data_IF_014225656691
#
_entry.id   IF_014225656691
#
_cell.length_a   1.000
_cell.length_b   1.000
_cell.length_c   1.000
_cell.angle_alpha   90.00
_cell.angle_beta   90.00
_cell.angle_gamma   90.00
#
_symmetry.space_group_name_H-M   'P 1'
#
loop_
_entity.id
_entity.type
_entity.pdbx_description
1 polymer ?
#
# COMPACT_ATOMS: atom_id res chain seq x y z
N UNK A 1 22.07 -9.55 -1.38
CA UNK A 1 22.14 -8.31 -0.31
C UNK A 1 21.83 -9.80 1.03
N UNK A 2 22.35 -9.29 2.03
CA UNK A 2 21.15 -10.76 3.19
C UNK A 2 20.88 -10.04 4.20
N UNK A 3 19.63 -10.29 4.65
CA UNK A 3 18.76 -9.40 5.41
C UNK A 3 19.37 -9.06 6.85
N UNK A 4 19.11 -8.16 7.40
CA UNK A 4 19.36 -7.10 8.82
C UNK A 4 18.81 -8.42 9.72
N UNK A 5 19.16 -8.66 10.33
CA UNK A 5 17.94 -9.97 11.56
C UNK A 5 17.50 -11.12 10.73
N UNK A 6 18.30 -12.02 10.10
CA UNK A 6 17.40 -12.96 9.25
C UNK A 6 16.79 -13.61 10.08
N UNK A 7 15.32 -13.90 10.08
CA UNK A 7 13.93 -14.72 10.51
C UNK A 7 13.82 -14.06 12.00
N UNK A 8 13.99 -12.48 12.38
CA UNK A 8 13.46 -12.32 13.15
C UNK A 8 12.62 -10.96 12.77
N UNK A 9 11.64 -11.52 12.58
CA UNK A 9 10.29 -10.32 12.05
C UNK A 9 10.70 -8.89 13.26
N UNK A 10 10.27 -8.76 14.49
CA UNK A 10 10.41 -8.06 15.59
C UNK A 10 11.90 -6.83 15.46
N UNK A 11 12.84 -7.45 15.19
CA UNK A 11 14.54 -6.48 15.12
C UNK A 11 13.96 -5.87 13.82
N UNK A 12 13.79 -6.88 12.63
CA UNK A 12 13.56 -6.25 11.36
C UNK A 12 12.17 -5.13 11.42
N UNK A 13 11.53 -5.24 11.69
CA UNK A 13 10.33 -4.58 11.67
C UNK A 13 10.66 -3.16 12.56
N UNK A 14 11.45 -3.24 14.06
CA UNK A 14 11.70 -2.30 14.69
C UNK A 14 12.29 -1.43 14.30
N UNK A 15 13.86 -2.42 13.39
CA UNK A 15 15.17 -0.94 12.71
C UNK A 15 14.30 -0.63 11.65
N UNK A 16 13.28 -0.88 10.63
CA UNK A 16 12.60 -0.35 9.79
C UNK A 16 11.77 1.24 10.29
N UNK A 17 11.21 0.53 11.16
CA UNK A 17 9.87 2.19 11.95
C UNK A 17 11.04 3.01 12.63
N UNK A 18 12.04 2.62 12.99
CA UNK A 18 12.84 3.61 13.67
C UNK A 18 13.66 4.69 12.32
N UNK A 19 14.18 4.37 11.51
CA UNK A 19 14.81 4.65 10.12
C UNK A 19 13.39 5.37 9.61
N UNK A 20 11.95 5.09 9.41
CA UNK A 20 10.95 5.65 8.66
C UNK A 20 10.76 7.12 9.81
N UNK A 21 10.76 6.50 10.85
CA UNK A 21 10.33 7.73 12.40
C UNK A 21 12.02 9.17 11.97
N UNK A 22 12.59 8.61 11.91
CA UNK A 22 13.71 9.07 11.79
C UNK A 22 13.63 10.40 10.45
N UNK A 23 13.40 9.72 9.90
CA UNK A 23 13.28 10.04 8.33
C UNK A 23 12.16 11.46 8.45
N UNK A 24 10.81 10.90 8.65
CA UNK A 24 9.47 12.09 9.06
C UNK A 24 10.39 13.41 9.95
N UNK A 25 10.75 12.70 11.09
CA UNK A 25 11.16 13.66 12.07
C UNK A 25 12.33 14.78 10.83
N UNK A 26 13.08 14.37 10.46
CA UNK A 26 14.02 15.23 9.54
C UNK A 26 13.17 15.95 8.67
N UNK A 27 12.00 15.94 8.47
CA UNK A 27 11.17 16.50 7.68
C UNK A 27 10.18 16.95 8.04
N UNK A 28 10.31 17.55 9.42
CA UNK A 28 9.08 18.16 10.15
C UNK A 28 7.68 17.33 10.62
N UNK A 29 7.98 16.09 10.34
CA UNK A 29 6.54 15.16 10.26
C UNK A 29 6.81 13.98 11.39
N UNK A 30 5.57 13.06 11.92
CA UNK A 30 5.71 12.46 12.95
C UNK A 30 4.84 10.89 12.16
N UNK A 31 4.83 9.60 13.09
CA UNK A 31 4.02 8.64 12.85
C UNK A 31 2.65 9.35 12.62
N UNK A 32 2.30 9.96 13.13
CA UNK A 32 0.53 10.81 13.12
C UNK A 32 0.45 11.39 11.94
N UNK A 33 1.69 11.77 11.19
CA UNK A 33 1.60 12.54 9.79
C UNK A 33 1.40 10.95 8.23
N UNK A 34 1.65 9.81 9.26
CA UNK A 34 1.93 9.02 8.24
C UNK A 34 0.13 8.97 7.32
N UNK A 35 0.00 8.88 6.37
CA UNK A 35 -1.79 8.44 6.03
C UNK A 35 -1.65 7.32 5.44
N UNK A 36 -0.75 6.25 5.23
CA UNK A 36 -0.87 5.24 4.66
C UNK A 36 -0.07 4.54 4.68
N UNK A 37 0.15 3.44 4.74
CA UNK A 37 1.22 2.01 4.60
C UNK A 37 0.85 0.86 4.52
N UNK A 38 1.81 -0.15 3.39
CA UNK A 38 1.88 -1.41 3.34
C UNK A 38 2.74 -1.86 3.65
N UNK A 39 2.14 -3.39 4.27
CA UNK A 39 3.19 -4.06 4.64
C UNK A 39 2.84 -5.14 4.30
N UNK A 40 4.34 -5.82 3.66
CA UNK A 40 4.34 -7.20 2.98
C UNK A 40 4.96 -8.13 4.43
N UNK A 41 4.42 -8.63 4.95
CA UNK A 41 4.72 -10.00 5.28
C UNK A 41 5.16 -11.32 4.52
N UNK A 42 6.44 -11.61 5.08
CA UNK A 42 7.03 -13.22 4.65
C UNK A 42 7.11 -14.17 6.10
N UNK A 43 6.53 -15.35 5.36
CA UNK A 43 6.98 -16.23 6.85
C UNK A 43 5.25 -16.14 7.29
N UNK A 44 6.14 -16.99 8.73
CA UNK A 44 4.97 -16.93 9.67
C UNK A 44 4.23 -15.73 10.70
N UNK A 45 4.98 -14.59 10.46
CA UNK A 45 4.13 -13.20 11.00
C UNK A 45 3.29 -12.90 10.55
N UNK A 46 2.04 -12.68 11.54
CA UNK A 46 0.91 -12.36 10.95
C UNK A 46 0.22 -10.86 11.61
N UNK A 47 -0.99 -10.39 11.37
CA UNK A 47 -1.28 -9.07 12.04
C UNK A 47 -0.84 -8.70 13.21
N UNK A 48 -1.42 -9.83 14.14
CA UNK A 48 -0.98 -9.32 15.68
C UNK A 48 0.65 -8.86 15.88
N UNK A 49 1.82 -9.62 15.11
CA UNK A 49 2.93 -9.23 15.04
C UNK A 49 3.55 -8.14 14.92
N UNK A 50 2.76 -7.65 14.00
CA UNK A 50 2.52 -5.78 13.08
C UNK A 50 2.35 -5.41 14.34
N UNK A 51 1.10 -4.93 14.78
CA UNK A 51 0.45 -4.69 15.56
C UNK A 51 1.76 -4.08 16.77
N UNK A 52 1.95 -5.81 17.33
CA UNK A 52 3.21 -5.15 18.51
C UNK A 52 4.02 -5.30 18.26
N UNK A 53 4.45 -5.09 17.21
CA UNK A 53 5.87 -4.47 17.17
C UNK A 53 5.40 -2.51 16.72
N UNK A 54 4.39 -2.13 15.60
CA UNK A 54 4.04 -0.86 15.63
C UNK A 54 3.75 -0.22 16.65
N UNK A 55 3.43 -0.95 18.15
CA UNK A 55 2.99 -0.80 19.61
C UNK A 55 4.00 -0.13 20.39
N UNK A 56 5.70 -0.30 19.54
CA UNK A 56 6.90 -0.49 20.29
C UNK A 56 7.11 1.29 20.45
N UNK A 57 6.75 1.88 19.18
CA UNK A 57 6.79 3.55 18.90
C UNK A 57 5.96 4.45 20.13
N UNK A 58 6.89 5.39 20.54
CA UNK A 58 6.16 6.87 20.95
C UNK A 58 5.11 7.17 20.82
N UNK A 59 3.78 7.22 21.51
CA UNK A 59 2.36 7.77 21.43
C UNK A 59 2.19 8.30 19.42
N UNK A 60 3.22 9.85 19.86
CA UNK A 60 3.10 10.98 18.49
C UNK A 60 3.70 9.87 17.23
N UNK A 61 4.40 9.15 17.50
CA UNK A 61 5.09 8.15 16.49
C UNK A 61 4.52 7.02 15.59
N UNK A 62 3.32 6.45 16.85
CA UNK A 62 2.62 5.28 16.50
C UNK A 62 2.07 5.75 14.58
N UNK A 63 2.20 4.40 13.87
CA UNK A 63 1.50 4.20 12.64
C UNK A 63 0.21 3.66 13.00
N UNK A 64 -0.44 4.72 13.32
CA UNK A 64 -1.73 3.98 13.27
C UNK A 64 -3.11 4.37 12.05
N UNK A 65 -2.19 4.32 11.07
CA UNK A 65 -3.24 4.56 9.77
C UNK A 65 -3.61 3.43 9.37
N UNK A 66 -4.74 3.15 8.28
CA UNK A 66 -5.38 2.07 7.43
C UNK A 66 -3.70 1.76 6.73
N UNK A 67 -3.93 0.41 6.23
CA UNK A 67 -2.44 -0.16 5.80
C UNK A 67 -3.32 -1.46 4.98
N UNK A 68 -2.94 -1.62 3.87
CA UNK A 68 -3.02 -3.20 3.66
C UNK A 68 -1.64 -4.00 3.69
N UNK A 69 -2.51 -5.44 4.56
CA UNK A 69 -1.64 -6.38 4.37
C UNK A 69 -1.83 -7.63 3.73
N UNK A 70 -0.23 -7.62 3.24
CA UNK A 70 0.02 -8.87 2.03
C UNK A 70 1.09 -9.86 2.87
N UNK A 71 0.97 -11.00 2.45
CA UNK A 71 1.67 -12.36 2.80
C UNK A 71 2.09 -12.44 1.50
N UNK A 72 3.04 -12.53 1.20
CA UNK A 72 4.05 -12.46 0.08
C UNK A 72 4.58 -13.59 0.74
N UNK A 73 4.29 -14.60 0.36
CA UNK A 73 5.05 -16.56 0.01
C UNK A 73 6.45 -16.39 -0.63
N UNK A 74 6.29 -15.75 -1.72
CA UNK A 74 7.64 -15.67 -2.27
C UNK A 74 9.01 -14.45 -2.79
N UNK A 75 8.51 -13.65 -1.53
CA UNK A 75 9.44 -12.81 -0.90
C UNK A 75 10.61 -13.53 -0.32
N UNK A 76 10.09 -14.82 0.46
CA UNK A 76 10.77 -15.70 1.12
C UNK A 76 11.70 -16.30 -0.09
N UNK A 77 11.73 -16.19 -0.51
CA UNK A 77 12.76 -17.10 -1.74
C UNK A 77 14.33 -16.97 -1.55
N UNK A 78 14.54 -14.98 -1.07
CA UNK A 78 15.71 -14.45 -0.76
C UNK A 78 15.98 -14.39 0.51
N UNK A 79 15.04 -14.85 1.34
CA UNK A 79 15.58 -14.70 2.42
C UNK A 79 15.45 -13.78 3.22
N UNK A 80 15.13 -12.73 2.96
CA UNK A 80 14.29 -11.30 3.52
C UNK A 80 13.17 -11.95 3.62
N UNK A 81 12.82 -11.58 4.95
CA UNK A 81 11.12 -11.94 5.95
C UNK A 81 10.49 -10.63 5.92
N UNK A 82 10.86 -9.68 5.35
CA UNK A 82 9.70 -8.57 5.24
C UNK A 82 10.12 -6.97 4.18
N UNK A 83 9.09 -6.63 3.51
CA UNK A 83 9.23 -5.73 2.76
C UNK A 83 8.36 -4.34 3.18
N UNK A 84 8.51 -3.11 3.90
CA UNK A 84 8.05 -1.87 3.88
C UNK A 84 7.85 -1.47 2.72
N UNK A 85 6.16 -0.67 2.04
CA UNK A 85 5.82 0.53 1.45
C UNK A 85 5.03 1.25 2.44
N UNK A 86 5.56 2.39 3.01
CA UNK A 86 4.92 3.36 3.44
C UNK A 86 4.66 4.85 2.79
N UNK A 87 3.64 5.37 2.51
CA UNK A 87 3.45 6.57 2.13
C UNK A 87 3.01 7.53 2.92
N UNK A 88 4.01 8.08 3.51
CA UNK A 88 3.54 9.18 4.42
C UNK A 88 2.92 10.93 3.80
N UNK A 89 2.33 11.51 4.54
CA UNK A 89 1.57 12.66 3.91
C UNK A 89 1.77 13.94 4.91
N UNK A 90 3.01 14.65 5.05
CA UNK A 90 2.84 15.92 6.08
C UNK A 90 2.31 17.25 5.99
N UNK A 91 1.69 17.57 6.59
CA UNK A 91 1.23 18.89 6.31
C UNK A 91 2.38 19.21 5.98
N UNK A 92 2.30 20.48 4.60
CA UNK A 92 3.34 21.79 4.95
C UNK A 92 3.47 22.65 5.45
N UNK A 93 4.60 22.92 5.87
CA UNK A 93 5.15 24.01 7.32
C UNK A 93 4.92 25.43 6.46
N UNK A 94 4.32 26.63 7.34
CA UNK A 94 4.17 27.71 6.93
C UNK A 94 5.60 28.64 5.93
N UNK A 95 7.26 27.81 6.17
CA UNK A 95 7.95 28.30 5.31
C UNK A 95 8.34 27.12 3.93
N UNK A 96 7.82 26.27 3.84
CA UNK A 96 7.41 25.46 2.46
C UNK A 96 6.70 26.28 1.33
N UNK A 97 6.80 26.71 0.24
CA UNK A 97 6.01 27.47 -0.28
C UNK A 97 4.61 26.19 -1.10
N UNK A 98 4.03 26.56 -0.53
CA UNK A 98 2.79 25.80 -0.75
C UNK A 98 1.58 25.99 -2.19
N UNK A 99 2.74 26.65 -3.41
CA UNK A 99 1.78 26.62 -4.29
C UNK A 99 2.57 26.27 -5.87
N UNK A 100 3.93 24.57 -5.70
CA UNK A 100 4.67 24.61 -6.33
C UNK A 100 4.99 22.76 -5.85
N UNK A 101 4.24 22.05 -7.24
CA UNK A 101 4.65 20.28 -6.63
C UNK A 101 6.14 20.15 -7.33
N UNK A 102 6.70 19.59 -5.78
CA UNK A 102 8.20 19.39 -5.75
C UNK A 102 8.16 17.56 -6.02
N UNK A 103 9.54 17.12 -6.16
CA UNK A 103 9.79 15.40 -6.35
C UNK A 103 11.18 15.57 -5.99
N UNK A 104 11.12 14.96 -4.07
CA UNK A 104 12.43 14.18 -3.75
C UNK A 104 13.04 13.18 -3.88
N UNK A 105 14.16 13.01 -4.33
CA UNK A 105 14.40 11.07 -3.88
C UNK A 105 15.18 11.25 -2.89
N UNK A 106 15.06 10.09 -1.66
CA UNK A 106 16.38 10.17 -0.86
C UNK A 106 17.09 8.56 -1.08
N UNK A 107 17.96 8.90 -1.21
CA UNK A 107 19.22 7.56 -1.57
C UNK A 107 18.92 6.62 -0.17
N UNK A 108 18.95 5.60 -0.31
CA UNK A 108 19.21 4.51 0.48
C UNK A 108 20.80 4.44 0.83
N UNK A 109 20.53 4.47 2.40
CA UNK A 109 22.03 3.95 2.46
C UNK A 109 22.61 2.20 3.12
N UNK A 110 21.61 2.04 2.79
CA UNK A 110 21.48 0.38 2.54
C UNK A 110 21.39 -0.72 1.21
N UNK A 111 21.11 0.25 0.65
CA UNK A 111 20.87 -0.23 -1.00
C UNK A 111 21.24 1.16 -2.23
N UNK A 112 22.34 1.59 -2.85
CA UNK A 112 22.47 2.64 -3.36
C UNK A 112 21.53 2.77 -4.79
N UNK A 113 21.56 1.21 -5.51
CA UNK A 113 20.36 1.29 -5.85
C UNK A 113 19.11 1.23 -6.05
N UNK A 114 18.39 1.45 -5.08
CA UNK A 114 16.85 1.26 -4.46
C UNK A 114 16.68 2.82 -3.40
N UNK A 115 16.12 3.68 -3.92
CA UNK A 115 15.88 5.06 -3.08
C UNK A 115 15.19 5.09 -1.34
N UNK A 116 15.54 5.66 -0.68
CA UNK A 116 15.02 4.93 0.94
C UNK A 116 13.88 5.39 1.00
N UNK A 117 13.34 6.93 0.40
CA UNK A 117 12.03 7.35 0.00
C UNK A 117 11.93 8.50 -0.95
N UNK A 118 10.62 8.56 -1.84
CA UNK A 118 10.47 9.26 -2.51
C UNK A 118 9.32 10.40 -1.97
N UNK A 119 9.61 11.56 -1.49
CA UNK A 119 9.03 12.61 -0.99
C UNK A 119 8.39 13.19 -2.32
N UNK A 120 6.86 13.74 -2.40
CA UNK A 120 6.30 14.93 -3.02
C UNK A 120 5.99 15.77 -1.88
N UNK A 121 5.91 16.97 -2.04
CA UNK A 121 5.75 18.33 -1.79
C UNK A 121 4.63 19.25 -2.92
N UNK A 122 3.94 20.43 -2.39
CA UNK A 122 2.89 20.81 -2.86
C UNK A 122 1.37 20.57 -2.82
N UNK A 123 0.55 21.60 -3.13
CA UNK A 123 -0.93 21.32 -2.79
C UNK A 123 -1.77 20.21 -4.18
N UNK A 124 -1.93 18.99 -3.49
CA UNK A 124 -2.83 18.49 -3.94
C UNK A 124 -3.83 17.43 -3.10
N UNK A 125 -5.15 16.91 -3.44
CA UNK A 125 -5.82 16.14 -2.75
C UNK A 125 -5.53 14.63 -2.97
N UNK A 126 -5.13 13.65 -2.11
CA UNK A 126 -4.97 12.46 -2.12
C UNK A 126 -5.88 11.51 -1.81
N UNK A 127 -6.94 10.98 -2.08
CA UNK A 127 -7.48 9.73 -1.50
C UNK A 127 -6.93 8.26 -1.53
N UNK A 128 -6.23 8.11 0.01
CA UNK A 128 -5.74 6.52 0.08
C UNK A 128 -6.66 5.74 0.28
N UNK A 129 -7.24 4.49 -0.79
CA UNK A 129 -7.96 3.71 -0.42
C UNK A 129 -7.55 2.66 -0.28
N UNK A 130 -7.81 1.76 0.62
CA UNK A 130 -7.08 0.71 1.60
C UNK A 130 -7.55 -1.16 0.30
N UNK A 131 -7.08 -1.70 0.70
CA UNK A 131 -7.19 -2.66 0.25
C UNK A 131 -9.16 -3.08 -0.08
N UNK A 132 -9.13 -3.09 -0.98
CA UNK A 132 -10.74 -3.46 -1.08
C UNK A 132 -10.57 -4.75 -1.91
N UNK A 133 -11.49 -5.91 -1.59
CA UNK A 133 -12.08 -7.01 -2.24
C UNK A 133 -13.18 -7.35 -2.43
N UNK A 134 -13.67 -8.50 -2.70
CA UNK A 134 -15.01 -8.93 -3.48
C UNK A 134 -15.82 -9.32 -2.25
N UNK A 135 -16.37 -8.66 -1.33
CA UNK A 135 -16.62 -8.74 0.01
C UNK A 135 -18.18 -8.28 -0.33
N UNK A 136 -19.10 -8.94 0.01
CA UNK A 136 -20.91 -8.25 0.36
C UNK A 136 -20.91 -7.28 1.07
N UNK A 137 -22.38 -6.52 1.64
CA UNK A 137 -22.72 -5.81 2.81
C UNK A 137 -22.15 -6.78 4.02
N UNK A 138 -22.41 -8.04 4.21
CA UNK A 138 -22.15 -8.85 5.76
C UNK A 138 -20.95 -9.11 5.76
N UNK A 139 -19.98 -8.54 4.54
CA UNK A 139 -18.51 -8.95 4.79
C UNK A 139 -17.84 -10.40 4.22
N UNK A 140 -18.95 -10.91 3.66
CA UNK A 140 -18.82 -12.56 2.91
C UNK A 140 -18.34 -12.35 1.49
N UNK A 141 -17.40 -13.04 0.97
CA UNK A 141 -16.96 -13.21 -0.05
C UNK A 141 -18.31 -13.54 -1.45
N UNK A 142 -18.42 -12.38 -2.14
CA UNK A 142 -19.01 -12.16 -3.33
C UNK A 142 -18.46 -12.90 -4.75
N UNK A 143 -19.07 -13.45 -5.53
CA UNK A 143 -18.68 -14.24 -6.09
C UNK A 143 -17.70 -15.08 -6.40
N UNK A 144 -17.47 -16.14 -5.49
CA UNK A 144 -16.81 -16.94 -5.09
C UNK A 144 -16.01 -18.41 -5.97
N UNK A 145 -14.79 -18.23 -6.37
CA UNK A 145 -14.54 -18.75 -7.35
C UNK A 145 -14.49 -18.31 -8.65
N UNK A 146 -15.22 -17.17 -9.05
CA UNK A 146 -14.45 -16.40 -10.13
C UNK A 146 -13.84 -14.89 -9.87
N UNK A 147 -12.90 -14.90 -10.77
CA UNK A 147 -11.96 -14.39 -10.67
C UNK A 147 -12.25 -12.95 -11.09
N UNK A 148 -13.03 -13.16 -12.39
CA UNK A 148 -13.55 -12.10 -13.14
C UNK A 148 -14.82 -10.94 -12.72
N UNK A 149 -15.50 -11.68 -11.97
CA UNK A 149 -16.62 -11.40 -11.02
C UNK A 149 -16.40 -10.58 -9.92
N UNK A 150 -15.09 -11.31 -8.75
CA UNK A 150 -14.48 -10.39 -7.83
C UNK A 150 -13.88 -9.19 -8.40
N UNK A 151 -13.11 -9.34 -9.62
CA UNK A 151 -12.38 -8.17 -10.05
C UNK A 151 -13.21 -7.11 -10.41
N UNK A 152 -14.31 -7.33 -11.46
CA UNK A 152 -15.38 -5.96 -11.65
C UNK A 152 -15.95 -5.29 -10.26
N UNK A 153 -16.44 -6.41 -9.49
CA UNK A 153 -17.06 -5.86 -8.02
C UNK A 153 -16.11 -4.99 -6.83
N UNK A 154 -14.55 -5.35 -7.16
CA UNK A 154 -13.55 -4.69 -6.49
C UNK A 154 -13.59 -3.45 -7.40
N UNK A 155 -13.20 -3.54 -8.36
CA UNK A 155 -13.39 -1.53 -8.61
C UNK A 155 -13.79 -1.14 -8.76
N UNK A 156 -15.45 -1.54 -9.26
CA UNK A 156 -16.94 -1.03 -8.62
C UNK A 156 -16.74 -0.46 -7.39
N UNK A 157 -16.89 -1.14 -6.07
CA UNK A 157 -16.54 -0.51 -4.97
C UNK A 157 -14.85 0.28 -4.87
N UNK A 158 -14.32 0.20 -5.11
CA UNK A 158 -13.62 1.60 -5.29
C UNK A 158 -14.02 2.71 -5.97
N UNK A 159 -14.61 2.43 -7.04
CA UNK A 159 -15.22 3.73 -8.03
C UNK A 159 -15.78 4.39 -6.79
N UNK A 160 -17.08 4.01 -6.17
CA UNK A 160 -18.46 3.81 -5.56
C UNK A 160 -17.65 4.90 -4.04
N UNK A 161 -16.31 4.15 -3.50
CA UNK A 161 -15.71 5.25 -2.52
C UNK A 161 -15.23 6.39 -2.76
N UNK A 162 -14.73 6.28 -4.53
CA UNK A 162 -13.95 7.62 -4.43
C UNK A 162 -15.43 8.62 -5.19
N UNK A 163 -16.12 7.88 -5.52
CA UNK A 163 -17.11 9.00 -6.15
C UNK A 163 -17.59 9.74 -4.33
N UNK A 164 -17.79 9.25 -3.79
CA UNK A 164 -18.22 9.66 -1.97
C UNK A 164 -17.22 11.07 -1.53
N UNK A 165 -16.45 11.38 -2.67
CA UNK A 165 -14.94 12.47 -2.13
C UNK A 165 -15.22 12.91 -3.92
N UNK A 166 -15.99 13.42 -4.57
CA UNK A 166 -15.71 13.90 -5.94
C UNK A 166 -14.45 13.31 -6.91
N UNK A 167 -14.10 12.07 -6.33
CA UNK A 167 -13.03 11.51 -7.25
C UNK A 167 -13.63 10.22 -8.18
N UNK A 168 -13.16 9.60 -8.99
CA UNK A 168 -13.22 8.50 -9.81
C UNK A 168 -11.85 7.69 -10.21
N UNK A 169 -12.09 6.33 -10.66
CA UNK A 169 -11.31 5.79 -11.00
C UNK A 169 -10.29 6.21 -11.84
N UNK A 170 -10.57 7.00 -12.61
CA UNK A 170 -9.55 8.24 -13.56
C UNK A 170 -8.65 8.79 -12.65
N UNK A 171 -8.73 9.03 -12.20
CA UNK A 171 -7.85 10.30 -10.59
C UNK A 171 -7.10 8.85 -9.81
N UNK A 172 -7.26 7.56 -9.94
CA UNK A 172 -6.13 6.73 -9.73
C UNK A 172 -4.97 6.65 -10.11
N UNK A 173 -3.65 7.32 -9.67
CA UNK A 173 -2.45 7.29 -9.97
C UNK A 173 -1.65 6.09 -9.78
N UNK A 174 -2.31 5.39 -8.98
CA UNK A 174 -1.20 3.88 -8.45
C UNK A 174 -2.25 2.85 -8.03
N UNK A 175 -2.15 1.72 -8.42
CA UNK A 175 -2.73 0.31 -8.00
C UNK A 175 -1.27 -0.55 -7.68
N UNK A 176 -1.92 -1.23 -6.21
CA UNK A 176 -1.25 -2.24 -5.64
C UNK A 176 -2.23 -3.61 -5.70
N UNK A 177 -2.01 -4.76 -6.92
CA UNK A 177 -2.64 -5.74 -7.11
C UNK A 177 -2.09 -7.05 -6.86
N UNK A 178 -3.33 -7.75 -5.30
CA UNK A 178 -2.54 -9.00 -4.84
C UNK A 178 -3.48 -9.48 -5.40
N UNK A 179 -3.12 -10.75 -5.72
CA UNK A 179 -3.71 -12.40 -6.39
C UNK A 179 -3.41 -13.40 -5.71
N UNK A 180 -3.91 -14.20 -5.30
CA UNK A 180 -3.98 -15.76 -4.94
C UNK A 180 -2.78 -16.79 -6.04
N UNK A 181 -3.73 -16.50 -7.03
CA UNK A 181 -3.00 -17.04 -8.03
C UNK A 181 -2.62 -15.86 -9.53
N UNK A 182 -0.96 -16.17 -9.71
CA UNK A 182 -0.68 -15.27 -10.69
C UNK A 182 -1.21 -15.25 -12.71
N UNK A 183 -1.98 -16.84 -12.50
CA UNK A 183 -2.21 -17.07 -13.94
C UNK A 183 -3.53 -16.48 -13.95
N UNK A 184 -4.00 -15.85 -13.05
CA UNK A 184 -5.46 -14.80 -13.78
C UNK A 184 -4.87 -13.18 -13.85
N UNK A 185 -3.75 -13.30 -14.27
CA UNK A 185 -3.03 -12.11 -14.57
C UNK A 185 -4.22 -11.38 -16.34
N UNK A 186 -4.19 -12.59 -17.52
CA UNK A 186 -5.21 -12.60 -18.78
C UNK A 186 -6.67 -12.04 -17.95
N UNK A 187 -7.09 -12.27 -16.95
CA UNK A 187 -8.60 -12.00 -16.65
C UNK A 187 -8.47 -10.86 -15.95
N UNK A 188 -7.33 -10.46 -15.03
CA UNK A 188 -7.09 -8.92 -14.79
C UNK A 188 -7.15 -8.09 -15.21
N UNK A 189 -5.86 -8.47 -16.75
CA UNK A 189 -5.84 -7.10 -18.21
C UNK A 189 -7.37 -7.16 -18.52
N UNK A 190 -8.46 -7.86 -18.88
CA UNK A 190 -9.26 -7.84 -19.44
C UNK A 190 -10.73 -7.15 -18.42
N UNK A 191 -10.42 -7.28 -17.02
CA UNK A 191 -10.78 -6.09 -15.99
C UNK A 191 -10.83 -4.88 -16.58
N UNK A 192 -9.36 -5.02 -16.01
CA UNK A 192 -8.71 -3.16 -16.28
C UNK A 192 -9.46 -2.46 -17.77
N UNK A 193 -9.35 -3.42 -19.06
CA UNK A 193 -9.33 -2.69 -20.05
C UNK A 193 -10.91 -2.45 -20.00
N UNK A 194 -12.01 -3.42 -19.17
CA UNK A 194 -13.39 -2.68 -19.25
C UNK A 194 -13.59 -1.43 -18.18
N UNK A 195 -12.94 -1.70 -17.73
CA UNK A 195 -12.84 -0.21 -16.16
C UNK A 195 -12.19 0.59 -17.06
N UNK A 196 -11.45 0.98 -17.66
CA UNK A 196 -10.40 1.78 -18.62
C UNK A 196 -10.42 1.56 -19.80
N UNK A 197 -11.52 1.38 -20.75
CA UNK A 197 -11.75 1.74 -21.83
C UNK A 197 -11.10 2.68 -23.20
N UNK A 198 -10.61 3.71 -22.67
CA UNK A 198 -10.15 4.72 -23.39
C UNK A 198 -8.56 4.29 -22.82
N UNK A 199 -8.08 3.37 -22.13
CA UNK A 199 -7.26 3.02 -22.07
C UNK A 199 -6.14 3.39 -20.68
N UNK A 200 -6.20 4.81 -20.15
CA UNK A 200 -5.98 5.44 -19.34
C UNK A 200 -5.83 5.16 -18.14
N UNK A 201 -5.09 3.74 -18.14
CA UNK A 201 -5.07 3.07 -16.29
C UNK A 201 -4.17 3.24 -15.82
N UNK A 202 -4.07 3.41 -14.43
CA UNK A 202 -3.26 3.79 -13.63
C UNK A 202 -1.81 2.98 -13.52
N UNK A 203 -0.84 3.04 -13.08
CA UNK A 203 0.35 2.55 -12.75
C UNK A 203 -0.15 1.39 -11.68
N UNK A 204 0.36 -0.34 -12.12
CA UNK A 204 -0.12 -1.17 -11.34
C UNK A 204 1.51 -1.91 -10.65
N UNK A 205 1.18 -2.86 -9.62
CA UNK A 205 1.89 -3.37 -9.36
C UNK A 205 0.98 -5.06 -8.96
N UNK A 206 1.82 -5.71 -9.78
CA UNK A 206 0.86 -7.14 -9.72
C UNK A 206 1.56 -8.26 -9.08
N UNK A 207 0.79 -8.53 -7.71
CA UNK A 207 1.92 -9.58 -6.78
C UNK A 207 1.11 -10.37 -6.07
N UNK A 208 1.62 -11.83 -6.54
CA UNK A 208 1.06 -12.94 -6.41
C UNK A 208 1.85 -13.14 -4.99
N UNK A 209 0.57 -13.53 -3.99
CA UNK A 209 0.66 -13.95 -2.40
C UNK A 209 -0.16 -14.85 -1.97
N UNK A 210 0.44 -15.69 -1.08
CA UNK A 210 0.03 -16.87 -0.44
C UNK A 210 -1.61 -16.83 -0.50
N UNK A 211 -1.77 -15.93 0.28
CA UNK A 211 -3.38 -15.98 0.85
C UNK A 211 -3.66 -14.56 1.22
N UNK A 212 -5.34 -14.39 1.11
CA UNK A 212 -5.73 -12.81 1.22
C UNK A 212 -6.65 -12.86 2.30
N UNK A 213 -7.01 -11.43 2.82
CA UNK A 213 -7.39 -11.43 4.71
C UNK A 213 -8.87 -12.32 4.49
N UNK A 214 -9.86 -12.46 3.90
CA UNK A 214 -10.65 -13.29 3.88
C UNK A 214 -10.84 -14.28 2.86
N UNK A 215 -10.59 -15.82 3.81
CA UNK A 215 -10.95 -17.06 2.49
C UNK A 215 -11.57 -17.00 1.29
N UNK A 216 -11.05 -17.34 0.66
CA UNK A 216 -11.70 -17.18 -0.72
C UNK A 216 -11.99 -16.10 -2.08
N UNK A 217 -11.24 -15.22 -1.21
CA UNK A 217 -10.97 -13.83 -1.85
C UNK A 217 -9.72 -14.24 -3.06
N UNK A 218 -10.08 -14.09 -4.24
CA UNK A 218 -8.87 -14.06 -5.36
C UNK A 218 -8.33 -12.97 -5.28
N UNK A 219 -8.69 -11.49 -5.26
CA UNK A 219 -7.96 -10.51 -5.83
C UNK A 219 -8.15 -9.44 -4.63
N UNK A 220 -7.13 -8.71 -4.19
CA UNK A 220 -7.42 -7.53 -2.97
C UNK A 220 -6.98 -6.19 -4.18
N UNK A 221 -7.33 -5.17 -4.55
CA UNK A 221 -6.82 -3.90 -4.92
C UNK A 221 -6.51 -2.79 -3.65
N UNK A 222 -5.79 -2.33 -3.68
CA UNK A 222 -4.92 -1.16 -2.96
C UNK A 222 -4.76 0.29 -3.97
N UNK A 223 -5.10 1.19 -3.41
CA UNK A 223 -5.50 2.31 -4.77
C UNK A 223 -5.04 3.53 -3.53
N UNK A 224 -4.05 4.77 -4.44
CA UNK A 224 -3.76 6.09 -4.63
C UNK A 224 -4.70 6.83 -5.67
N UNK A 225 -5.50 7.63 -5.32
CA UNK A 225 -6.00 8.69 -5.76
C UNK A 225 -5.61 10.40 -5.87
N UNK A 226 -5.56 11.18 -6.63
CA UNK A 226 -5.16 12.30 -6.98
C UNK A 226 -5.95 13.07 -7.30
N UNK A 227 -6.31 14.41 -7.09
CA UNK A 227 -6.87 15.30 -7.29
C UNK A 227 -6.74 16.82 -7.34
N UNK A 228 -6.85 17.69 -8.04
CA UNK A 228 -7.07 19.22 -7.71
C UNK A 228 -7.31 19.48 -5.99
N UNK A 229 -6.62 19.98 -5.28
CA UNK A 229 -7.51 20.42 -4.22
C UNK A 229 -8.92 21.05 -3.64
#
# INVERSE_FOLDING_TARGET
>A
MVSMFPGDFAKQCGFLQEKLVDLLHSEGATGADVVRSTTFLTGDAGLGDLLKCRGTLPDGDKLINPGTLANISQLSALGEVNTYDSIGMAALTPEQDATVFAKKIVPSDLNPDVPAAVIVSGPRRTLNVSGIGSLDEAGEIANLGDFAAQCSLTLEKIDTLLKTRDAGLTDIAKMLVFVTDSRNAPDFRDCMAKAYPDGNQPAQTFVNVARLPVPGMLLQIDATAVTAP
#
